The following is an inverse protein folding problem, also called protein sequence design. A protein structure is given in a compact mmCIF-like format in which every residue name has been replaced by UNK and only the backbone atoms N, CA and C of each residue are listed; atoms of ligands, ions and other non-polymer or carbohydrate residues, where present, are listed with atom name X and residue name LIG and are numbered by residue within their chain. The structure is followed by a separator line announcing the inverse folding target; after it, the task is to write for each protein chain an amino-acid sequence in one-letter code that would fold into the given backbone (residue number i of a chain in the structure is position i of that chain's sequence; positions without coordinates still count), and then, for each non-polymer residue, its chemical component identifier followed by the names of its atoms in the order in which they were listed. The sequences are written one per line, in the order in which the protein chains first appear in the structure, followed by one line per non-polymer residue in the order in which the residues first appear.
data_IF_208877251019
#
_entry.id   IF_208877251019
#
_cell.length_a   1.000
_cell.length_b   1.000
_cell.length_c   1.000
_cell.angle_alpha   90.00
_cell.angle_beta   90.00
_cell.angle_gamma   90.00
#
_symmetry.space_group_name_H-M   'P 1'
#
loop_
_entity.id
_entity.type
_entity.pdbx_description
1 polymer ?
#
# COMPACT_ATOMS: atom_id res chain seq x y z
N UNK A 1 -4.18 11.85 5.52
CA UNK A 1 -2.54 11.37 5.79
C UNK A 1 -1.74 11.02 4.73
N UNK A 2 -3.13 10.12 3.53
CA UNK A 2 -2.55 9.37 2.70
C UNK A 2 -2.51 10.24 1.16
N UNK A 3 -3.10 11.42 1.02
CA UNK A 3 -2.62 12.55 0.50
C UNK A 3 -1.45 13.28 0.20
N UNK A 4 -0.47 13.35 1.83
CA UNK A 4 0.48 13.75 1.78
C UNK A 4 1.53 13.13 1.79
N UNK A 5 1.51 11.85 1.63
CA UNK A 5 2.17 10.41 1.56
C UNK A 5 3.01 10.92 -0.15
N UNK A 6 1.47 10.39 -0.79
CA UNK A 6 1.83 10.99 -2.20
C UNK A 6 2.61 12.31 -2.86
N UNK A 7 2.41 13.42 -2.28
CA UNK A 7 2.56 14.22 -2.74
C UNK A 7 4.18 14.88 -2.56
N UNK A 8 5.05 13.59 -1.46
CA UNK A 8 6.13 14.04 -1.12
C UNK A 8 6.82 12.61 -2.32
N UNK A 9 5.92 11.75 -2.73
CA UNK A 9 6.82 11.36 -3.60
C UNK A 9 6.36 11.40 -5.21
N UNK A 10 6.03 12.24 -5.08
CA UNK A 10 5.30 12.43 -6.53
C UNK A 10 6.51 12.96 -7.88
N UNK A 11 7.63 13.25 -7.61
CA UNK A 11 9.16 13.19 -7.85
C UNK A 11 9.54 11.68 -8.03
N UNK A 12 9.35 10.47 -7.51
CA UNK A 12 9.99 9.50 -7.18
C UNK A 12 9.31 8.70 -8.42
N UNK A 13 9.81 7.84 -9.32
CA UNK A 13 9.48 6.40 -10.09
C UNK A 13 9.25 5.70 -8.99
N UNK A 14 8.09 5.32 -9.26
CA UNK A 14 6.96 3.86 -7.96
C UNK A 14 6.58 2.62 -8.78
N UNK A 15 7.39 2.00 -10.29
CA UNK A 15 7.39 1.16 -10.96
C UNK A 15 7.61 -0.07 -10.10
N UNK A 16 8.68 0.21 -9.89
CA UNK A 16 9.23 -1.32 -8.57
C UNK A 16 8.65 -1.80 -7.55
N UNK A 17 8.39 -0.89 -6.80
CA UNK A 17 6.74 -0.73 -5.56
C UNK A 17 6.35 -0.74 -6.16
N UNK A 18 5.12 -0.71 -7.50
CA UNK A 18 3.95 -1.14 -7.90
C UNK A 18 4.24 -2.73 -8.33
N UNK A 19 5.31 -2.80 -8.50
CA UNK A 19 4.62 -4.76 -9.09
C UNK A 19 5.07 -5.14 -8.20
N UNK A 20 6.29 -5.05 -7.27
CA UNK A 20 6.41 -5.49 -6.07
C UNK A 20 4.79 -5.91 -5.01
N UNK A 21 4.17 -4.82 -4.87
CA UNK A 21 3.07 -4.85 -4.27
C UNK A 21 1.52 -5.57 -4.87
N UNK A 22 1.95 -5.66 -6.40
CA UNK A 22 0.65 -6.48 -7.37
C UNK A 22 1.34 -8.04 -7.10
N UNK A 23 2.64 -8.40 -7.09
CA UNK A 23 2.79 -9.23 -6.78
C UNK A 23 2.64 -10.10 -5.59
N UNK A 24 2.74 -9.22 -4.58
CA UNK A 24 2.17 -9.64 -3.23
C UNK A 24 1.25 -9.88 -2.53
N UNK A 25 0.06 -9.09 -3.21
CA UNK A 25 -1.40 -8.82 -3.39
C UNK A 25 -1.85 -10.22 -4.09
N UNK A 26 -1.74 -10.88 -5.51
CA UNK A 26 -2.09 -11.46 -6.00
C UNK A 26 -1.56 -12.86 -5.70
N UNK A 27 -0.04 -12.98 -4.72
CA UNK A 27 -0.04 -14.32 -3.95
C UNK A 27 -0.92 -14.32 -2.55
N UNK A 28 -1.42 -13.17 -1.77
CA UNK A 28 -1.90 -13.27 -0.73
C UNK A 28 -2.80 -12.45 -0.67
N UNK A 29 -4.36 -12.90 -0.94
CA UNK A 29 -5.42 -12.35 -1.29
C UNK A 29 -5.64 -11.17 -0.11
N UNK A 30 -5.00 -11.38 0.92
CA UNK A 30 -4.64 -10.27 2.37
C UNK A 30 -3.49 -10.07 2.61
N UNK A 31 -2.93 -8.85 3.11
CA UNK A 31 -1.47 -8.41 3.17
C UNK A 31 -1.91 -7.40 4.82
N UNK A 32 -1.12 -7.31 5.78
CA UNK A 32 -0.76 -6.27 6.54
C UNK A 32 0.03 -5.29 6.45
N UNK A 33 -0.16 -4.08 6.13
CA UNK A 33 0.67 -2.80 5.74
C UNK A 33 2.54 -3.14 6.49
N UNK A 34 2.34 -3.47 7.53
CA UNK A 34 4.06 -4.18 7.97
C UNK A 34 4.59 -5.01 7.06
N UNK A 35 3.91 -5.82 6.64
CA UNK A 35 4.54 -7.29 5.69
C UNK A 35 4.98 -6.44 4.23
N UNK A 36 3.68 -5.65 3.74
CA UNK A 36 4.15 -4.66 2.62
C UNK A 36 5.66 -3.69 2.78
N UNK A 37 5.46 -2.77 3.96
CA UNK A 37 6.43 -2.16 4.00
C UNK A 37 8.20 -3.07 5.01
N UNK A 38 7.97 -4.18 5.13
CA UNK A 38 9.34 -5.07 6.10
C UNK A 38 10.00 -5.74 4.31
N UNK A 39 9.71 -5.55 3.15
CA UNK A 39 9.95 -6.26 2.01
C UNK A 39 11.46 -5.03 1.59
N UNK A 40 12.87 -5.88 1.92
CA UNK A 40 13.77 -4.98 1.36
C UNK A 40 13.84 -4.38 0.48
N UNK A 41 13.05 -5.21 -0.48
CA UNK A 41 13.68 -4.85 -2.04
C UNK A 41 12.63 -3.38 -2.70
N UNK A 42 12.35 -2.57 -1.66
CA UNK A 42 11.59 -1.92 -1.59
C UNK A 42 11.76 -0.51 -0.91
N UNK A 43 11.78 0.49 -1.39
CA UNK A 43 12.14 1.80 -0.55
C UNK A 43 10.65 1.59 0.35
N UNK A 44 10.91 2.15 1.81
CA UNK A 44 9.22 1.93 2.14
C UNK A 44 8.25 3.56 2.60
N UNK A 45 9.32 4.62 2.21
CA UNK A 45 8.47 5.35 1.69
C UNK A 45 7.68 5.33 0.43
N UNK A 46 8.09 5.18 -0.91
CA UNK A 46 7.88 4.86 -1.83
C UNK A 46 6.57 3.73 -2.21
N UNK A 47 6.86 2.54 -1.23
CA UNK A 47 5.69 1.58 -0.69
C UNK A 47 4.63 2.10 -0.01
N UNK A 48 5.04 2.69 0.88
CA UNK A 48 3.94 3.57 1.27
C UNK A 48 2.90 4.56 0.70
N UNK A 49 3.54 4.91 -0.53
CA UNK A 49 2.87 5.72 -1.14
C UNK A 49 2.09 4.96 -2.29
N UNK A 50 2.49 3.61 -2.57
CA UNK A 50 2.07 2.90 -3.39
C UNK A 50 0.36 2.18 -2.70
N UNK A 51 0.91 1.50 -1.59
CA UNK A 51 -0.53 1.53 -0.89
C UNK A 51 -1.45 2.90 -0.62
N UNK A 52 -0.99 3.36 0.01
CA UNK A 52 -1.68 4.88 -0.66
C UNK A 52 -3.12 5.06 -1.73
N UNK A 53 -2.05 4.93 -2.60
CA UNK A 53 -2.86 4.95 -4.03
C UNK A 53 -3.41 4.20 -4.53
N UNK A 54 -3.17 2.74 -4.37
CA UNK A 54 -3.98 1.63 -4.27
C UNK A 54 -5.57 1.74 -3.62
N UNK A 55 -5.32 2.28 -2.30
CA UNK A 55 -6.76 3.03 -1.56
C UNK A 55 -7.32 3.85 -2.10
N UNK A 56 -6.37 4.46 -2.80
CA UNK A 56 -7.90 5.53 -3.27
C UNK A 56 -8.45 5.55 -4.39
N UNK A 57 -7.56 4.36 -5.04
CA UNK A 57 -8.36 4.58 -6.31
C UNK A 57 -9.20 3.16 -6.45
N UNK A 58 -9.22 2.39 -5.00
CA UNK A 58 -10.15 1.55 -4.83
C UNK A 58 -10.18 0.21 -5.01
N UNK A 59 -8.38 -0.15 -5.37
CA UNK A 59 -7.92 -1.50 -5.91
C UNK A 59 -7.92 -2.37 -5.05
N UNK A 60 -7.62 -1.62 -3.43
CA UNK A 60 -7.66 -2.46 -1.91
C UNK A 60 -8.34 -1.68 -1.35
N UNK A 61 -8.80 -2.15 -0.37
CA UNK A 61 -9.59 -1.65 1.06
C UNK A 61 -9.15 -2.34 2.25
N UNK A 62 -9.13 -1.17 3.61
CA UNK A 62 -8.52 -1.51 4.39
C UNK A 62 -10.12 -0.66 5.61
N UNK A 63 -9.98 -1.46 6.91
CA UNK A 63 -11.33 -1.13 7.23
C UNK A 63 -10.80 -0.01 8.91
N UNK A 64 -11.18 1.06 8.69
CA UNK A 64 -10.72 2.15 9.22
C UNK A 64 -12.01 2.77 10.09
N UNK A 65 -12.94 1.84 10.62
CA UNK A 65 -14.24 1.97 11.01
C UNK A 65 -13.59 2.14 12.92
N UNK A 66 -12.85 1.26 13.29
CA UNK A 66 -12.60 1.54 14.62
C UNK A 66 -11.10 2.22 15.16
N UNK A 67 -10.21 2.55 13.84
CA UNK A 67 -8.72 2.50 13.77
C UNK A 67 -8.64 2.97 12.63
N UNK A 68 -7.25 4.13 12.96
CA UNK A 68 -6.68 5.07 12.21
C UNK A 68 -5.86 3.99 11.69
N UNK A 69 -5.58 4.23 10.01
CA UNK A 69 -4.47 4.06 9.42
C UNK A 69 -3.11 3.75 9.37
N UNK A 70 -2.65 2.23 9.62
CA UNK A 70 -0.92 2.25 10.18
C UNK A 70 -0.57 1.01 9.75
N UNK A 71 0.55 0.95 10.37
CA UNK A 71 1.36 -0.28 9.79
C UNK A 71 0.50 -1.77 10.47
N UNK A 72 -0.45 -1.85 11.32
CA UNK A 72 -1.48 -3.21 11.18
C UNK A 72 -2.31 -3.00 10.93
N UNK A 73 -2.67 -2.35 9.64
CA UNK A 73 -3.84 -1.80 8.76
C UNK A 73 -3.84 -3.12 7.84
N UNK A 74 -4.95 -4.04 7.84
CA UNK A 74 -5.70 -5.14 6.72
C UNK A 74 -5.63 -4.14 5.65
N UNK A 75 -4.83 -4.79 4.59
CA UNK A 75 -5.49 -4.54 3.05
C UNK A 75 -5.87 -5.90 2.56
N UNK A 76 -7.11 -5.44 1.49
CA UNK A 76 -7.85 -6.48 1.01
C UNK A 76 -8.10 -6.25 -0.15
N UNK A 77 -8.05 -7.26 -1.34
CA UNK A 77 -7.73 -6.86 -2.63
C UNK A 77 -9.21 -7.16 -2.80
N UNK A 78 -9.90 -5.58 -3.03
CA UNK A 78 -10.73 -5.64 -4.06
C UNK A 78 -11.28 -6.58 -5.16
N UNK A 79 -12.26 -7.88 -4.89
CA UNK A 79 -12.59 -8.58 -5.94
C UNK A 79 -13.82 -8.08 -6.81
N UNK A 80 -13.36 -7.59 -8.22
CA UNK A 80 -14.04 -7.07 -9.12
C UNK A 80 -14.70 -8.20 -9.85
#
# INVERSE_FOLDING_TARGET
MLCAIMTRVKAYPTYRETELFLALMSRHGALRVQDVLADARADRSIMLAVVARALQEGTVHTDLTRRLFGTHSQLDRVRS
#
